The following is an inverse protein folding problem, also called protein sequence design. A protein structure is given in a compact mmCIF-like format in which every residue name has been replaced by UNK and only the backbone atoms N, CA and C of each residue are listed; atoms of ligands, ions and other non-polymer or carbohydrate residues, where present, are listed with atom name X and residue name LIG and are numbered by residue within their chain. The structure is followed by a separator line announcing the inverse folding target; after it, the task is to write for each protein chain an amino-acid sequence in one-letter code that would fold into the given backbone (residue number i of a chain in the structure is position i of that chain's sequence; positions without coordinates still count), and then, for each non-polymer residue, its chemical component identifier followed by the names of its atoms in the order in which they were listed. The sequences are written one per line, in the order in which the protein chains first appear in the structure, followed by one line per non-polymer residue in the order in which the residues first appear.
data_IF_834465777836
#
_entry.id   IF_834465777836
#
_cell.length_a   1.000
_cell.length_b   1.000
_cell.length_c   1.000
_cell.angle_alpha   90.00
_cell.angle_beta   90.00
_cell.angle_gamma   90.00
#
_symmetry.space_group_name_H-M   'P 1'
#
loop_
_entity.id
_entity.type
_entity.pdbx_description
1 polymer ?
#
# COMPACT_ATOMS: atom_id res chain seq x y z
N UNK A 1 5.73 20.08 16.94
CA UNK A 1 7.13 20.65 18.01
C UNK A 1 7.67 21.25 17.93
N UNK A 2 7.72 21.88 19.37
CA UNK A 2 8.23 22.88 19.38
C UNK A 2 10.08 23.63 19.18
N UNK A 3 10.05 24.08 18.05
CA UNK A 3 11.62 24.09 17.89
C UNK A 3 12.25 25.10 18.15
N UNK A 4 13.21 24.98 19.09
CA UNK A 4 13.90 25.47 19.92
C UNK A 4 14.78 27.45 19.40
N UNK A 5 14.11 28.20 18.71
CA UNK A 5 14.76 29.44 18.40
C UNK A 5 16.18 29.12 19.46
N UNK A 6 17.33 29.83 18.34
CA UNK A 6 18.52 30.12 19.56
C UNK A 6 18.51 31.48 18.95
N UNK A 7 18.13 32.57 20.06
CA UNK A 7 18.53 33.85 20.59
C UNK A 7 19.73 34.26 20.69
N UNK A 8 20.51 34.67 19.72
CA UNK A 8 21.83 35.16 20.38
C UNK A 8 21.85 36.72 21.22
N UNK A 9 21.14 36.70 22.32
CA UNK A 9 21.07 38.17 22.70
C UNK A 9 22.47 38.71 23.24
N UNK A 10 23.11 39.51 22.52
CA UNK A 10 23.81 40.62 22.65
C UNK A 10 23.73 41.85 23.83
N UNK A 11 23.84 41.75 24.79
CA UNK A 11 23.79 42.59 25.81
C UNK A 11 25.33 43.26 25.86
N UNK A 12 25.08 44.81 25.23
CA UNK A 12 25.97 45.67 25.73
C UNK A 12 25.85 45.87 27.01
N UNK A 13 26.55 45.90 27.49
CA UNK A 13 26.93 46.18 28.88
C UNK A 13 27.70 47.31 29.12
N UNK A 14 27.23 48.90 29.23
CA UNK A 14 27.97 49.46 29.02
C UNK A 14 27.96 50.51 30.36
N UNK A 15 29.15 50.24 30.76
CA UNK A 15 29.22 50.71 32.44
C UNK A 15 30.29 52.04 32.79
N UNK A 16 30.14 53.19 32.71
CA UNK A 16 30.73 54.24 32.83
C UNK A 16 30.83 54.79 34.35
N UNK A 17 32.28 54.46 34.76
CA UNK A 17 32.84 54.95 35.70
C UNK A 17 34.25 54.92 36.03
N UNK A 18 34.66 56.01 36.84
CA UNK A 18 36.02 57.02 36.46
C UNK A 18 37.45 55.75 37.30
N UNK A 19 38.56 56.55 36.69
CA UNK A 19 39.28 56.14 36.92
C UNK A 19 40.27 56.16 38.18
N UNK A 20 40.39 55.34 38.57
CA UNK A 20 41.28 55.08 39.88
C UNK A 20 43.03 54.22 38.91
N UNK A 21 43.88 55.16 39.59
CA UNK A 21 45.27 53.96 39.26
C UNK A 21 45.76 52.49 39.63
N UNK A 22 44.97 51.55 38.43
CA UNK A 22 45.44 50.32 38.53
C UNK A 22 44.89 49.94 37.65
N UNK A 23 46.03 48.90 36.88
CA UNK A 23 45.96 48.08 35.69
C UNK A 23 45.27 47.28 35.45
N UNK A 24 43.88 47.45 35.34
CA UNK A 24 42.76 46.54 35.14
C UNK A 24 42.47 46.37 33.73
N UNK A 25 42.81 45.07 33.40
CA UNK A 25 42.15 44.50 32.02
C UNK A 25 40.54 43.55 32.34
N UNK A 26 39.85 44.61 31.88
CA UNK A 26 38.24 44.09 31.88
C UNK A 26 38.18 44.18 30.61
N UNK A 27 38.47 42.35 30.80
CA UNK A 27 38.39 41.25 29.43
C UNK A 27 36.39 41.40 29.24
N UNK A 28 36.07 41.58 27.64
CA UNK A 28 34.72 41.15 27.56
C UNK A 28 34.12 39.79 27.69
N UNK A 29 33.31 39.53 27.79
CA UNK A 29 32.85 38.14 28.04
C UNK A 29 31.52 37.86 27.16
N UNK A 30 31.58 37.38 25.81
CA UNK A 30 30.34 36.69 25.07
C UNK A 30 30.40 35.18 25.74
N UNK A 31 28.95 35.59 26.54
CA UNK A 31 28.12 34.69 26.94
C UNK A 31 26.97 33.86 25.85
N UNK A 32 27.46 32.81 25.20
CA UNK A 32 26.46 31.57 24.44
C UNK A 32 25.32 30.91 24.91
N UNK A 33 24.53 30.75 25.06
CA UNK A 33 23.33 30.02 25.78
C UNK A 33 22.65 29.11 25.24
N UNK A 34 22.53 27.73 25.50
CA UNK A 34 21.59 27.20 24.71
C UNK A 34 20.43 26.52 25.57
N UNK A 35 19.26 26.94 25.23
CA UNK A 35 17.75 27.84 25.49
C UNK A 35 17.97 28.59 27.21
N UNK A 36 16.94 28.46 27.63
CA UNK A 36 17.10 29.61 28.90
C UNK A 36 17.71 29.69 29.91
N UNK A 37 18.42 28.29 30.13
CA UNK A 37 18.62 27.85 31.55
C UNK A 37 20.31 27.92 31.37
N UNK A 38 21.11 27.02 30.27
CA UNK A 38 22.52 27.05 30.58
C UNK A 38 23.43 27.44 29.41
N UNK A 39 24.26 28.62 30.03
CA UNK A 39 25.45 28.81 29.57
C UNK A 39 26.20 27.31 28.68
N UNK A 40 26.28 27.43 27.49
CA UNK A 40 27.05 25.98 27.05
C UNK A 40 28.75 26.50 26.63
N UNK A 41 29.12 28.21 26.67
CA UNK A 41 30.20 28.62 25.98
C UNK A 41 30.15 29.91 26.76
N UNK A 42 31.31 30.04 27.35
CA UNK A 42 31.65 31.19 27.75
C UNK A 42 32.96 31.85 27.47
N UNK A 43 33.07 32.94 25.73
CA UNK A 43 34.46 32.98 25.18
C UNK A 43 34.99 34.62 26.13
N UNK A 44 36.19 34.22 26.43
CA UNK A 44 36.74 35.76 27.02
C UNK A 44 37.31 36.24 25.72
N UNK A 45 36.95 37.61 25.12
CA UNK A 45 37.38 38.46 24.19
C UNK A 45 38.29 39.51 24.61
N UNK A 46 39.85 39.03 24.68
CA UNK A 46 40.92 40.29 25.08
C UNK A 46 40.83 41.31 24.28
N UNK A 47 40.44 42.64 24.87
CA UNK A 47 40.71 43.51 24.47
C UNK A 47 41.96 43.94 24.15
N UNK A 48 42.19 43.49 23.19
CA UNK A 48 43.74 43.61 22.46
C UNK A 48 43.45 44.48 21.43
N UNK A 49 44.25 45.90 21.39
CA UNK A 49 44.50 47.23 20.38
C UNK A 49 44.86 46.53 19.26
N UNK A 50 44.10 46.50 18.35
CA UNK A 50 44.03 45.81 17.15
C UNK A 50 45.07 46.02 16.16
N UNK A 51 46.08 47.14 16.60
CA UNK A 51 47.53 47.32 16.04
C UNK A 51 48.97 46.26 16.49
N UNK A 52 48.71 45.94 17.79
CA UNK A 52 49.40 44.91 18.74
C UNK A 52 49.68 43.45 18.59
N UNK A 53 48.23 42.91 18.09
CA UNK A 53 48.49 41.48 18.05
C UNK A 53 48.16 41.29 16.57
N UNK A 54 48.93 40.25 15.83
CA UNK A 54 49.14 40.19 15.02
C UNK A 54 47.51 38.62 14.77
N UNK A 55 47.02 37.76 15.46
CA UNK A 55 46.04 36.69 15.59
C UNK A 55 44.45 37.47 15.67
N UNK A 56 44.51 38.68 16.64
CA UNK A 56 43.23 39.73 17.08
C UNK A 56 42.02 39.39 15.76
N UNK A 57 42.79 40.47 14.93
CA UNK A 57 42.12 40.92 13.15
C UNK A 57 41.72 39.52 13.08
N UNK A 58 42.21 38.23 12.91
CA UNK A 58 42.35 37.32 12.20
C UNK A 58 40.78 36.20 12.85
N UNK A 59 40.47 36.38 14.17
CA UNK A 59 39.53 35.84 15.28
C UNK A 59 38.05 36.75 15.15
N UNK A 60 38.46 38.14 14.55
CA UNK A 60 37.43 38.96 14.41
C UNK A 60 36.29 38.60 12.89
N UNK A 61 37.42 38.60 11.69
CA UNK A 61 36.61 38.00 10.47
C UNK A 61 36.37 36.50 10.26
N UNK A 62 36.99 35.96 11.24
CA UNK A 62 36.46 34.32 11.35
C UNK A 62 34.58 34.36 11.95
N UNK A 63 34.78 35.52 13.01
CA UNK A 63 33.14 35.78 13.68
C UNK A 63 32.25 36.65 12.69
N UNK A 64 32.77 36.87 11.91
CA UNK A 64 31.78 37.62 10.88
C UNK A 64 31.47 36.98 9.78
N UNK A 65 32.51 36.24 9.20
CA UNK A 65 32.19 34.89 8.23
C UNK A 65 31.51 34.00 8.83
N UNK A 66 31.37 33.47 9.93
CA UNK A 66 30.59 32.21 10.54
C UNK A 66 29.44 33.20 10.77
N UNK A 67 29.21 34.40 11.08
CA UNK A 67 27.24 34.94 11.11
C UNK A 67 27.35 35.11 9.46
N UNK A 68 27.87 35.01 8.68
CA UNK A 68 27.58 35.23 7.35
C UNK A 68 26.56 33.76 7.17
N UNK A 69 27.23 33.07 7.60
CA UNK A 69 27.14 31.63 7.28
C UNK A 69 26.23 31.18 7.97
N UNK A 70 25.73 31.58 9.11
CA UNK A 70 24.40 31.36 10.15
C UNK A 70 22.95 32.15 9.52
N UNK A 71 23.37 33.37 9.36
CA UNK A 71 22.42 34.35 8.28
C UNK A 71 21.82 33.44 7.13
N UNK A 72 22.64 33.22 6.41
CA UNK A 72 22.61 32.40 4.81
C UNK A 72 21.78 30.99 5.14
N UNK A 73 22.26 30.30 6.43
CA UNK A 73 22.07 28.58 6.81
C UNK A 73 20.10 29.17 7.12
N UNK A 74 19.96 30.20 7.68
CA UNK A 74 18.67 30.65 8.33
C UNK A 74 17.31 31.15 7.24
N UNK A 75 18.02 31.71 6.13
CA UNK A 75 17.77 32.10 4.78
C UNK A 75 16.93 30.84 4.32
N UNK A 76 18.18 29.75 4.58
CA UNK A 76 17.52 28.49 3.84
C UNK A 76 16.51 27.71 3.90
N UNK A 77 16.62 27.80 5.46
CA UNK A 77 15.79 27.02 6.76
C UNK A 77 14.16 27.39 6.27
N UNK A 78 14.25 28.66 6.22
CA UNK A 78 12.83 29.22 5.98
C UNK A 78 12.08 29.14 4.58
N UNK A 79 12.89 29.21 3.64
CA UNK A 79 12.87 28.76 2.67
C UNK A 79 12.39 27.20 2.28
N UNK A 80 12.85 26.38 3.14
CA UNK A 80 12.25 24.63 3.61
C UNK A 80 11.50 24.99 3.64
N UNK A 81 10.89 25.20 4.52
CA UNK A 81 9.61 25.23 5.67
C UNK A 81 8.66 26.34 4.67
N UNK A 82 9.04 27.08 4.60
CA UNK A 82 8.03 27.78 3.42
C UNK A 82 7.36 26.05 1.72
N UNK A 83 8.30 25.90 1.47
CA UNK A 83 8.12 25.01 0.35
C UNK A 83 7.57 23.72 1.22
N UNK A 84 7.59 23.30 2.31
CA UNK A 84 7.59 22.29 3.12
C UNK A 84 6.16 22.32 3.52
N UNK A 85 5.50 23.75 3.71
CA UNK A 85 4.13 24.51 4.38
C UNK A 85 2.94 24.42 2.70
N UNK A 86 3.71 24.73 1.49
CA UNK A 86 2.93 24.29 0.52
C UNK A 86 2.58 23.60 -0.11
N UNK A 87 3.67 22.19 0.20
CA UNK A 87 3.31 20.99 -0.04
C UNK A 87 2.51 20.57 0.51
N UNK A 88 2.30 20.43 2.19
CA UNK A 88 1.37 19.92 2.91
C UNK A 88 -0.11 20.80 2.73
N UNK A 89 0.22 21.96 2.17
CA UNK A 89 -1.26 22.21 1.60
C UNK A 89 -2.13 21.66 0.50
N UNK A 90 -0.60 21.19 -0.26
CA UNK A 90 -0.94 20.35 -1.91
C UNK A 90 -1.82 19.09 -1.82
N UNK A 91 -0.94 18.18 -0.70
CA UNK A 91 -1.46 17.09 -0.50
C UNK A 91 -3.01 16.80 0.32
N UNK A 92 -3.12 18.23 0.96
CA UNK A 92 -4.48 18.06 1.40
C UNK A 92 -5.75 18.53 0.31
N UNK A 93 -5.57 19.38 -0.11
CA UNK A 93 -6.27 19.85 -0.96
C UNK A 93 -6.59 18.48 -2.61
N UNK A 94 -5.32 17.86 -2.48
CA UNK A 94 -5.70 16.76 -3.77
C UNK A 94 -6.39 15.61 -3.05
N UNK A 95 -5.81 15.73 -1.54
CA UNK A 95 -6.38 14.28 -1.12
C UNK A 95 -8.54 14.79 -0.93
N UNK A 96 -8.12 15.94 -0.86
CA UNK A 96 -10.11 16.15 -0.47
C UNK A 96 -10.88 15.96 -2.06
N UNK A 97 -9.84 16.69 -3.02
CA UNK A 97 -10.02 16.69 -4.33
C UNK A 97 -10.41 15.16 -5.02
N UNK A 98 -9.47 14.09 -4.48
CA UNK A 98 -9.88 12.61 -4.78
C UNK A 98 -11.08 11.71 -3.99
N UNK A 99 -11.16 12.71 -2.97
CA UNK A 99 -12.37 11.59 -1.99
C UNK A 99 -13.35 12.34 -2.70
N UNK A 100 -13.54 13.57 -3.04
CA UNK A 100 -14.88 14.10 -3.56
C UNK A 100 -15.19 13.60 -4.95
N UNK A 101 -14.21 13.42 -5.53
CA UNK A 101 -14.43 12.58 -6.85
C UNK A 101 -14.36 10.71 -6.70
N UNK A 102 -13.97 10.35 -6.34
CA UNK A 102 -14.24 9.03 -5.86
C UNK A 102 -16.25 8.97 -5.25
N UNK A 103 -16.02 10.01 -4.14
CA UNK A 103 -17.41 9.61 -3.73
C UNK A 103 -18.37 9.57 -4.87
N UNK A 104 -18.56 10.61 -5.40
CA UNK A 104 -19.47 10.47 -6.72
C UNK A 104 -19.03 10.12 -7.98
N UNK A 105 -18.29 9.61 -7.77
CA UNK A 105 -18.24 8.10 -9.03
C UNK A 105 -19.06 7.03 -8.21
N UNK A 106 -18.83 6.66 -6.87
CA UNK A 106 -19.01 5.63 -6.29
C UNK A 106 -21.30 5.72 -6.33
N UNK A 107 -21.61 7.05 -5.99
CA UNK A 107 -22.63 7.13 -6.22
C UNK A 107 -23.24 7.25 -6.93
N UNK A 108 -22.57 7.43 -8.36
CA UNK A 108 -23.23 6.71 -9.66
C UNK A 108 -23.14 5.77 -10.61
N UNK A 109 -22.09 4.97 -9.43
CA UNK A 109 -22.39 3.42 -9.94
C UNK A 109 -23.33 2.71 -9.17
N UNK A 110 -23.66 3.05 -7.93
CA UNK A 110 -24.64 2.95 -7.16
C UNK A 110 -26.12 3.02 -7.68
N UNK A 111 -26.10 4.60 -8.45
CA UNK A 111 -27.56 4.88 -9.20
C UNK A 111 -27.64 3.79 -10.62
N UNK A 112 -26.54 3.44 -10.83
CA UNK A 112 -26.35 2.69 -11.94
C UNK A 112 -26.52 1.11 -11.79
N UNK A 113 -26.47 1.02 -10.83
CA UNK A 113 -26.49 -0.63 -10.35
C UNK A 113 -27.92 -0.80 -9.60
N UNK A 114 -28.59 0.08 -9.20
CA UNK A 114 -29.89 0.20 -9.33
C UNK A 114 -30.96 0.11 -10.29
N UNK A 115 -30.33 0.91 -11.14
CA UNK A 115 -30.91 0.74 -12.53
C UNK A 115 -30.79 -0.40 -13.37
N UNK A 116 -29.88 -0.78 -13.36
CA UNK A 116 -29.76 -2.42 -13.41
C UNK A 116 -30.37 -3.86 -13.02
N UNK A 117 -30.37 -3.34 -11.81
CA UNK A 117 -31.44 -4.17 -11.03
C UNK A 117 -33.07 -4.05 -11.53
N UNK A 118 -33.53 -3.04 -11.70
CA UNK A 118 -34.66 -2.65 -12.11
C UNK A 118 -35.55 -2.94 -13.86
N UNK A 119 -34.09 -3.02 -14.59
CA UNK A 119 -34.84 -3.66 -15.77
C UNK A 119 -34.00 -5.49 -15.39
N UNK A 120 -33.00 -5.68 -14.91
CA UNK A 120 -33.44 -7.33 -14.89
C UNK A 120 -34.49 -7.70 -14.45
N UNK A 121 -35.16 -6.95 -13.31
CA UNK A 121 -36.72 -7.57 -13.17
C UNK A 121 -37.42 -7.38 -14.48
N UNK A 122 -37.73 -6.08 -15.24
CA UNK A 122 -38.65 -6.35 -16.29
C UNK A 122 -38.49 -7.31 -16.92
N UNK A 123 -37.16 -7.79 -17.54
CA UNK A 123 -36.87 -8.70 -18.70
C UNK A 123 -36.79 -10.07 -17.59
N UNK A 124 -36.70 -10.03 -16.64
CA UNK A 124 -37.42 -11.79 -15.78
C UNK A 124 -39.01 -12.02 -16.19
N UNK A 125 -40.11 -10.44 -15.92
CA UNK A 125 -41.02 -10.12 -16.35
C UNK A 125 -41.92 -10.98 -18.00
N UNK A 126 -40.87 -10.29 -18.46
CA UNK A 126 -41.18 -10.36 -19.90
C UNK A 126 -41.03 -12.00 -20.71
N UNK A 127 -40.07 -12.17 -20.15
CA UNK A 127 -39.35 -13.84 -20.08
C UNK A 127 -40.66 -14.45 -19.79
N UNK A 128 -41.07 -14.45 -18.63
CA UNK A 128 -42.54 -14.95 -18.04
C UNK A 128 -43.86 -15.32 -18.57
N UNK A 129 -44.03 -13.68 -19.13
CA UNK A 129 -45.18 -13.70 -20.07
C UNK A 129 -44.73 -14.33 -21.74
N UNK A 130 -43.61 -14.24 -22.43
CA UNK A 130 -43.57 -14.96 -23.01
C UNK A 130 -43.19 -16.51 -23.01
N UNK A 131 -43.24 -16.95 -21.60
CA UNK A 131 -43.23 -18.58 -21.89
C UNK A 131 -45.12 -19.05 -21.82
N UNK A 132 -45.76 -18.14 -20.95
CA UNK A 132 -46.93 -18.08 -21.23
C UNK A 132 -48.32 -18.42 -22.08
N UNK A 133 -47.21 -17.72 -23.09
CA UNK A 133 -48.38 -17.77 -24.20
C UNK A 133 -48.07 -19.10 -25.13
N UNK A 134 -47.58 -20.31 -24.80
CA UNK A 134 -47.56 -21.60 -25.59
C UNK A 134 -48.97 -22.38 -24.43
N UNK A 135 -50.51 -22.02 -24.85
CA UNK A 135 -51.22 -22.59 -24.22
C UNK A 135 -52.00 -22.39 -25.68
N UNK A 136 -52.44 -23.95 -25.87
CA UNK A 136 -53.62 -24.17 -26.61
C UNK A 136 -54.46 -23.53 -27.02
N UNK A 137 -55.00 -23.16 -28.21
CA UNK A 137 -56.42 -22.45 -29.07
C UNK A 137 -57.69 -23.62 -28.55
N UNK A 138 -58.33 -23.31 -28.07
CA UNK A 138 -59.70 -24.05 -27.65
C UNK A 138 -60.42 -24.45 -28.98
N UNK A 139 -60.85 -25.71 -28.72
CA UNK A 139 -61.55 -26.24 -29.75
C UNK A 139 -63.03 -25.36 -30.01
N UNK A 140 -63.25 -24.63 -31.29
CA UNK A 140 -64.86 -23.79 -31.53
C UNK A 140 -64.57 -24.65 -32.92
N UNK A 141 -66.17 -24.89 -33.05
CA UNK A 141 -66.26 -25.59 -34.33
C UNK A 141 -66.32 -25.65 -35.64
N UNK A 142 -65.53 -26.31 -36.56
CA UNK A 142 -65.93 -25.88 -38.36
C UNK A 142 -66.36 -27.05 -38.93
N UNK A 143 -67.92 -26.40 -39.18
CA UNK A 143 -68.49 -27.08 -40.34
C UNK A 143 -67.98 -27.49 -41.72
N UNK A 144 -67.72 -28.65 -41.99
CA UNK A 144 -67.63 -28.70 -43.19
C UNK A 144 -68.72 -29.80 -44.11
N UNK A 145 -68.93 -29.29 -45.58
CA UNK A 145 -69.88 -30.58 -45.84
C UNK A 145 -69.37 -30.59 -47.27
N UNK A 146 -68.54 -31.47 -47.71
CA UNK A 146 -68.01 -32.03 -49.13
C UNK A 146 -68.03 -33.46 -49.14
N UNK A 147 -68.82 -34.37 -49.93
CA UNK A 147 -68.24 -35.33 -50.56
C UNK A 147 -68.40 -35.31 -52.24
N UNK A 148 -68.15 -36.15 -52.82
CA UNK A 148 -68.03 -37.37 -52.87
C UNK A 148 -66.62 -38.17 -53.50
N UNK A 149 -66.49 -39.79 -53.70
CA UNK A 149 -66.11 -40.68 -55.02
C UNK A 149 -64.43 -40.10 -55.28
N UNK A 150 -63.49 -40.95 -55.63
CA UNK A 150 -63.20 -42.64 -56.00
C UNK A 150 -61.84 -42.69 -56.23
N UNK A 151 -60.90 -43.87 -56.04
CA UNK A 151 -61.58 -45.32 -55.82
C UNK A 151 -60.47 -46.54 -54.93
N UNK A 152 -60.14 -47.30 -55.57
CA UNK A 152 -59.07 -48.61 -55.30
C UNK A 152 -57.77 -48.05 -55.00
N UNK A 153 -56.97 -48.90 -54.20
CA UNK A 153 -56.87 -50.31 -54.09
C UNK A 153 -56.03 -50.32 -52.74
N UNK A 154 -56.40 -51.14 -51.93
CA UNK A 154 -55.52 -52.97 -51.82
C UNK A 154 -54.61 -52.64 -51.20
N UNK A 155 -53.71 -53.05 -50.20
CA UNK A 155 -53.70 -53.89 -49.20
C UNK A 155 -53.60 -54.06 -47.98
N UNK A 156 -54.12 -55.21 -46.82
CA UNK A 156 -54.45 -55.10 -45.44
C UNK A 156 -54.19 -56.76 -45.06
N UNK A 157 -53.80 -57.51 -44.04
CA UNK A 157 -53.32 -56.81 -42.74
C UNK A 157 -52.49 -58.10 -42.49
N UNK A 158 -51.45 -57.66 -41.44
CA UNK A 158 -51.52 -58.73 -40.24
C UNK A 158 -51.21 -58.13 -39.10
N UNK A 159 -52.07 -58.87 -37.99
CA UNK A 159 -51.94 -58.65 -36.35
C UNK A 159 -50.95 -58.57 -35.94
N UNK A 160 -51.18 -57.45 -35.03
CA UNK A 160 -51.20 -58.27 -33.51
C UNK A 160 -50.83 -59.17 -32.61
N UNK A 161 -50.46 -59.37 -31.47
CA UNK A 161 -49.98 -58.03 -30.40
C UNK A 161 -49.20 -57.95 -29.36
N UNK A 162 -49.42 -56.98 -28.86
CA UNK A 162 -49.09 -56.91 -26.98
C UNK A 162 -48.16 -57.45 -26.79
N UNK A 163 -46.78 -56.93 -25.86
CA UNK A 163 -46.57 -57.10 -24.47
C UNK A 163 -46.07 -56.31 -24.16
N UNK A 164 -46.41 -55.76 -22.51
CA UNK A 164 -45.28 -54.48 -22.11
C UNK A 164 -43.89 -54.90 -21.64
N UNK A 165 -42.95 -53.81 -21.34
CA UNK A 165 -41.59 -54.17 -21.15
C UNK A 165 -41.01 -53.01 -20.98
N UNK A 166 -40.47 -53.15 -19.41
CA UNK A 166 -39.78 -51.44 -18.87
C UNK A 166 -38.25 -51.13 -19.42
N UNK A 167 -37.80 -50.27 -19.69
CA UNK A 167 -36.50 -50.12 -19.99
C UNK A 167 -36.80 -48.22 -20.04
N UNK A 168 -36.09 -47.38 -19.34
CA UNK A 168 -35.55 -46.18 -19.32
C UNK A 168 -34.29 -46.22 -20.42
N UNK A 169 -34.34 -46.00 -21.46
CA UNK A 169 -33.19 -44.69 -22.48
C UNK A 169 -33.28 -43.49 -22.78
N UNK A 170 -32.17 -42.82 -21.32
CA UNK A 170 -32.05 -41.36 -21.59
C UNK A 170 -31.81 -41.06 -22.64
N UNK A 171 -32.65 -40.30 -23.51
CA UNK A 171 -31.65 -39.58 -24.04
C UNK A 171 -30.52 -38.22 -23.67
N UNK A 172 -29.58 -37.90 -24.00
CA UNK A 172 -28.68 -37.42 -23.61
C UNK A 172 -28.85 -35.88 -23.94
N UNK A 173 -29.04 -35.19 -22.60
CA UNK A 173 -29.62 -33.49 -22.49
C UNK A 173 -28.55 -32.70 -23.39
N UNK A 174 -28.30 -32.67 -24.42
CA UNK A 174 -28.30 -31.28 -25.08
C UNK A 174 -28.46 -30.00 -24.67
N UNK A 175 -27.54 -29.79 -23.54
CA UNK A 175 -27.55 -28.32 -23.41
C UNK A 175 -27.04 -27.18 -23.98
N UNK A 176 -27.98 -26.56 -24.29
CA UNK A 176 -27.28 -25.64 -25.45
C UNK A 176 -25.32 -24.74 -25.72
N UNK A 177 -25.31 -24.76 -26.40
CA UNK A 177 -23.81 -24.25 -26.30
C UNK A 177 -23.01 -23.48 -25.75
N UNK A 178 -23.98 -22.08 -25.03
CA UNK A 178 -23.75 -21.07 -23.91
C UNK A 178 -24.32 -21.50 -22.56
N UNK A 179 -24.49 -22.97 -22.18
CA UNK A 179 -24.27 -22.95 -20.69
C UNK A 179 -23.73 -24.04 -20.21
N UNK A 180 -22.73 -23.69 -20.65
CA UNK A 180 -21.27 -23.95 -19.86
C UNK A 180 -20.51 -22.99 -19.81
N UNK A 181 -20.73 -21.95 -19.31
CA UNK A 181 -19.64 -20.41 -18.44
C UNK A 181 -19.21 -21.52 -16.93
N UNK A 182 -18.23 -22.43 -17.76
CA UNK A 182 -17.28 -22.94 -16.70
C UNK A 182 -16.33 -21.79 -16.11
N UNK A 183 -16.88 -21.23 -14.93
CA UNK A 183 -16.38 -20.73 -13.75
C UNK A 183 -15.02 -21.14 -13.58
N UNK A 184 -13.81 -21.62 -14.45
CA UNK A 184 -12.76 -22.33 -14.34
C UNK A 184 -12.09 -20.59 -14.49
N UNK A 185 -11.73 -20.63 -12.95
CA UNK A 185 -11.16 -18.93 -12.87
C UNK A 185 -9.85 -18.67 -13.65
N UNK A 186 -9.94 -17.58 -14.47
CA UNK A 186 -8.92 -17.35 -15.54
C UNK A 186 -7.68 -16.98 -15.01
N UNK A 187 -6.69 -17.48 -14.93
CA UNK A 187 -5.49 -17.33 -14.43
C UNK A 187 -4.53 -15.91 -14.22
N UNK A 188 -4.93 -15.62 -12.64
CA UNK A 188 -4.10 -14.32 -12.72
C UNK A 188 -2.30 -14.33 -13.41
N UNK A 189 -3.28 -13.14 -13.89
CA UNK A 189 -1.20 -12.82 -14.70
C UNK A 189 -1.13 -11.71 -14.19
N UNK A 190 -0.20 -10.99 -14.81
CA UNK A 190 0.15 -9.31 -13.95
C UNK A 190 -0.81 -7.84 -14.54
N UNK A 191 -1.54 -8.38 -15.46
CA UNK A 191 -2.44 -7.20 -16.25
C UNK A 191 -3.46 -7.48 -15.29
N UNK A 192 -4.08 -8.48 -13.98
CA UNK A 192 -4.77 -8.36 -13.28
C UNK A 192 -4.21 -7.40 -11.76
N UNK A 193 -3.08 -7.78 -11.80
CA UNK A 193 -2.49 -7.21 -10.20
C UNK A 193 -2.39 -5.94 -10.27
N UNK A 194 -3.03 -5.19 -9.81
CA UNK A 194 -3.13 -3.97 -9.35
C UNK A 194 -2.75 -3.26 -7.99
N UNK A 195 -2.26 -1.82 -7.65
CA UNK A 195 -1.61 -1.31 -6.63
C UNK A 195 -3.08 -0.80 -5.80
N UNK A 196 -4.19 -1.52 -5.97
CA UNK A 196 -5.43 -0.79 -5.09
C UNK A 196 -5.74 -1.91 -4.16
N UNK A 197 -6.49 -2.72 -4.76
CA UNK A 197 -6.80 -3.82 -4.32
C UNK A 197 -6.11 -5.41 -4.34
N UNK A 198 -6.32 -6.17 -3.11
CA UNK A 198 -5.93 -7.53 -3.11
C UNK A 198 -6.63 -8.70 -3.87
N UNK A 199 -5.34 -9.44 -4.66
CA UNK A 199 -5.65 -10.49 -5.58
C UNK A 199 -5.16 -11.54 -4.67
N UNK A 200 -6.09 -12.46 -5.13
CA UNK A 200 -5.89 -14.00 -4.49
C UNK A 200 -5.16 -14.46 -5.24
N UNK A 201 -4.12 -15.05 -5.02
CA UNK A 201 -2.80 -16.04 -5.72
C UNK A 201 -1.94 -16.66 -5.35
N UNK A 202 -1.90 -17.88 -5.62
CA UNK A 202 -0.94 -18.94 -4.91
C UNK A 202 0.51 -18.80 -5.55
N UNK A 203 1.25 -17.77 -4.77
CA UNK A 203 2.47 -17.51 -5.84
C UNK A 203 3.40 -18.64 -4.74
N UNK A 204 4.42 -18.74 -5.41
CA UNK A 204 6.02 -19.54 -4.46
C UNK A 204 6.29 -18.55 -3.82
N UNK A 205 6.10 -18.97 -2.39
CA UNK A 205 7.40 -18.22 -1.44
C UNK A 205 8.52 -19.03 -0.93
N UNK A 206 9.00 -18.43 -0.37
CA UNK A 206 10.26 -18.49 1.00
C UNK A 206 9.55 -18.91 2.34
N UNK A 207 9.33 -20.69 2.32
CA UNK A 207 8.71 -21.06 3.72
C UNK A 207 9.54 -21.31 4.79
N UNK A 208 11.40 -20.71 4.88
CA UNK A 208 12.30 -21.32 5.20
C UNK A 208 11.84 -20.46 7.36
N UNK A 209 11.09 -19.48 7.19
CA UNK A 209 10.91 -19.03 8.35
C UNK A 209 9.69 -18.21 8.72
N UNK A 210 8.92 -18.48 8.61
CA UNK A 210 7.49 -18.13 8.50
C UNK A 210 6.46 -19.06 9.67
N UNK A 211 5.48 -18.47 9.78
CA UNK A 211 4.26 -19.05 10.74
C UNK A 211 3.28 -19.00 10.31
N UNK A 212 2.83 -18.38 8.52
CA UNK A 212 1.45 -18.17 7.88
C UNK A 212 1.44 -19.43 7.06
N UNK A 213 0.68 -20.09 6.50
CA UNK A 213 0.64 -21.13 6.00
C UNK A 213 -0.95 -21.12 5.12
N UNK A 214 -2.14 -19.59 5.60
CA UNK A 214 -3.07 -19.58 5.07
C UNK A 214 -3.26 -19.27 3.20
N UNK A 215 -4.53 -18.39 3.90
CA UNK A 215 -4.56 -17.94 1.64
C UNK A 215 -3.32 -16.91 1.77
N UNK A 216 -3.52 -16.63 0.35
CA UNK A 216 -1.87 -15.87 -0.80
C UNK A 216 -2.69 -14.75 -1.46
N UNK A 217 -2.09 -13.84 -0.78
CA UNK A 217 -2.63 -12.64 -1.62
C UNK A 217 -1.59 -11.29 -2.23
N UNK A 218 -1.61 -11.03 -3.76
CA UNK A 218 -0.65 -9.99 -4.00
C UNK A 218 -1.15 -8.85 -4.49
N UNK A 219 -0.24 -8.03 -4.62
CA UNK A 219 -0.33 -6.35 -5.12
C UNK A 219 0.72 -5.69 -5.43
N UNK A 220 0.75 -5.07 -6.78
CA UNK A 220 1.34 -4.09 -7.22
C UNK A 220 2.08 -3.31 -5.72
N UNK A 221 3.36 -2.97 -5.93
CA UNK A 221 4.36 -1.82 -4.90
C UNK A 221 4.97 -1.36 -5.78
N UNK A 222 4.02 -0.30 -6.33
CA UNK A 222 4.81 0.64 -7.31
C UNK A 222 5.82 2.01 -6.54
N UNK A 223 6.24 1.82 -5.30
CA UNK A 223 6.86 2.57 -4.60
C UNK A 223 8.25 2.83 -4.93
N UNK A 224 8.75 1.60 -5.02
CA UNK A 224 10.15 0.82 -4.62
C UNK A 224 10.61 0.75 -6.12
N UNK A 225 11.65 1.02 -6.39
CA UNK A 225 12.95 0.70 -7.30
C UNK A 225 12.99 -0.89 -7.95
N UNK A 226 13.13 -2.21 -6.69
CA UNK A 226 12.89 -3.28 -6.85
C UNK A 226 11.92 -3.85 -6.15
N UNK A 227 11.33 -5.14 -5.99
CA UNK A 227 10.22 -5.88 -5.48
C UNK A 227 8.91 -5.36 -5.82
N UNK A 228 8.13 -5.13 -6.62
CA UNK A 228 6.98 -4.82 -8.25
C UNK A 228 5.80 -5.75 -7.52
N UNK A 229 6.31 -6.73 -6.64
CA UNK A 229 4.63 -7.31 -5.97
C UNK A 229 5.41 -7.22 -4.96
N UNK A 230 4.24 -7.24 -3.80
CA UNK A 230 3.81 -7.54 -2.43
C UNK A 230 2.92 -8.75 -2.83
N UNK A 231 3.90 -9.41 -1.87
CA UNK A 231 2.76 -11.00 -1.49
C UNK A 231 3.02 -11.35 0.03
N UNK A 232 0.99 -11.62 0.44
CA UNK A 232 0.89 -12.10 2.20
C UNK A 232 0.58 -12.91 1.99
N UNK A 233 0.96 -14.03 2.93
CA UNK A 233 0.86 -15.40 3.43
C UNK A 233 -0.12 -15.30 5.03
N UNK A 234 -1.68 -15.44 4.82
CA UNK A 234 -1.84 -14.94 6.06
C UNK A 234 -2.01 -16.53 7.18
N UNK A 235 -2.11 -15.76 8.21
CA UNK A 235 -1.99 -16.67 9.12
C UNK A 235 -3.60 -16.32 10.30
N UNK A 236 -3.92 -14.84 10.01
CA UNK A 236 -5.73 -14.53 9.98
C UNK A 236 -5.64 -13.39 9.30
N UNK A 237 -6.94 -12.46 8.97
CA UNK A 237 -6.87 -11.18 8.11
C UNK A 237 -6.36 -10.09 8.77
N UNK A 238 -5.57 -10.41 10.00
CA UNK A 238 -4.76 -9.09 10.63
C UNK A 238 -3.79 -9.70 10.85
N UNK A 239 -2.99 -10.81 10.65
CA UNK A 239 -1.97 -11.32 10.86
C UNK A 239 -1.44 -11.97 9.60
N UNK A 240 -0.02 -11.72 9.34
CA UNK A 240 0.19 -12.47 7.95
C UNK A 240 2.01 -12.11 8.16
N UNK A 241 1.81 -13.15 7.05
CA UNK A 241 4.20 -12.79 6.45
C UNK A 241 3.86 -12.00 5.00
N UNK A 242 5.13 -10.89 5.25
CA UNK A 242 4.92 -9.86 4.22
C UNK A 242 6.14 -10.37 3.38
N UNK A 243 6.25 -10.31 1.77
CA UNK A 243 7.27 -11.18 1.15
C UNK A 243 7.18 -10.00 -0.14
N UNK A 244 8.17 -9.65 -0.93
CA UNK A 244 8.28 -8.77 -1.77
C UNK A 244 8.71 -9.98 -3.59
N UNK A 245 8.59 -9.88 -4.29
CA UNK A 245 9.14 -10.29 -5.41
C UNK A 245 9.27 -9.37 -7.02
N UNK A 246 9.94 -9.29 -7.71
CA UNK A 246 10.19 -8.85 -9.12
C UNK A 246 9.45 -9.12 -9.95
N UNK A 247 9.12 -10.16 -10.02
CA UNK A 247 7.98 -10.85 -11.11
C UNK A 247 6.62 -11.53 -10.50
N UNK A 248 5.96 -11.98 -10.86
CA UNK A 248 4.26 -12.65 -10.44
C UNK A 248 4.79 -13.78 -10.26
N UNK A 249 5.41 -14.37 -11.09
CA UNK A 249 5.42 -15.71 -10.87
C UNK A 249 7.30 -16.11 -10.23
N UNK A 250 7.98 -15.55 -10.00
CA UNK A 250 8.93 -15.93 -9.10
C UNK A 250 9.05 -16.23 -7.69
N UNK A 251 10.29 -16.62 -7.25
CA UNK A 251 10.15 -16.89 -5.68
C UNK A 251 9.94 -15.42 -4.81
N UNK A 252 8.75 -15.40 -4.40
CA UNK A 252 8.62 -14.36 -2.98
C UNK A 252 9.67 -14.67 -2.09
N UNK A 253 10.39 -13.46 -1.95
CA UNK A 253 11.66 -13.50 -1.31
C UNK A 253 11.03 -12.70 0.81
N UNK A 254 11.53 -13.26 2.10
CA UNK A 254 11.53 -12.71 2.89
C UNK A 254 12.13 -11.14 2.94
N UNK A 255 11.54 -10.29 3.63
CA UNK A 255 12.08 -8.85 3.85
C UNK A 255 12.89 -8.97 5.16
N UNK A 256 14.03 -8.45 4.95
CA UNK A 256 14.69 -8.01 6.58
C UNK A 256 15.30 -6.42 6.89
N UNK A 257 15.37 -6.38 8.06
CA UNK A 257 15.87 -5.01 8.74
C UNK A 257 17.27 -4.51 9.23
N UNK A 258 17.86 -3.93 9.13
CA UNK A 258 19.14 -3.82 9.70
C UNK A 258 18.63 -3.06 11.23
N UNK A 259 18.12 -2.25 11.31
CA UNK A 259 17.92 -1.06 12.69
C UNK A 259 16.67 -1.48 13.12
N UNK A 260 15.16 -2.09 13.10
CA UNK A 260 14.28 -2.52 13.80
C UNK A 260 14.76 -4.09 13.28
N UNK A 261 13.23 -4.57 13.84
CA UNK A 261 12.89 -5.73 13.18
C UNK A 261 11.91 -6.00 12.59
N UNK A 262 11.84 -4.96 11.42
CA UNK A 262 10.71 -4.89 10.54
C UNK A 262 9.13 -4.22 10.73
N UNK A 263 9.21 -3.79 12.23
CA UNK A 263 7.93 -2.88 12.37
C UNK A 263 7.55 -2.00 11.12
N UNK A 264 8.26 -1.51 10.69
CA UNK A 264 8.26 -0.26 9.18
C UNK A 264 8.14 -0.98 8.12
N UNK A 265 8.00 -2.05 7.82
CA UNK A 265 7.48 -3.42 6.98
C UNK A 265 6.12 -2.88 6.52
N UNK A 266 5.44 -2.29 7.44
CA UNK A 266 3.99 -2.27 7.02
C UNK A 266 3.88 -1.46 5.89
N UNK A 267 4.55 -0.21 5.80
CA UNK A 267 4.18 0.37 4.72
C UNK A 267 4.59 0.00 2.92
N UNK A 268 4.85 -1.53 3.15
CA UNK A 268 4.49 -2.13 1.50
C UNK A 268 3.28 -2.66 1.33
N UNK A 269 2.51 -2.68 2.49
CA UNK A 269 1.14 -3.19 2.48
C UNK A 269 0.28 -1.25 2.51
N UNK A 270 0.52 -0.41 2.35
CA UNK A 270 0.32 1.02 2.28
C UNK A 270 -0.64 1.24 3.57
N UNK A 271 0.04 0.46 5.03
CA UNK A 271 -0.31 1.25 6.00
C UNK A 271 0.91 2.82 6.17
N UNK A 272 -0.03 3.40 7.49
CA UNK A 272 0.72 5.14 7.50
C UNK A 272 1.58 4.75 9.19
N UNK A 273 1.15 3.23 9.37
CA UNK A 273 1.87 3.29 10.90
C UNK A 273 2.26 1.75 10.98
N UNK A 274 3.37 1.85 12.05
CA UNK A 274 4.51 0.55 12.42
C UNK A 274 3.45 -0.49 12.78
N UNK A 275 3.98 -1.71 12.48
CA UNK A 275 3.32 -2.65 12.85
C UNK A 275 2.98 -2.92 14.13
N UNK A 276 1.58 -3.20 14.69
CA UNK A 276 1.10 -3.28 16.37
C UNK A 276 1.71 -4.41 17.06
N UNK A 277 2.25 -5.55 16.58
CA UNK A 277 3.18 -6.48 16.73
C UNK A 277 3.28 -7.37 15.70
N UNK A 278 4.44 -8.14 16.00
CA UNK A 278 5.88 -8.90 15.08
C UNK A 278 6.05 -10.03 16.22
N UNK A 279 6.59 -11.22 15.26
CA UNK A 279 7.54 -12.17 15.71
C UNK A 279 8.32 -11.31 16.26
N UNK A 280 8.61 -11.67 17.67
CA UNK A 280 9.93 -10.73 18.17
C UNK A 280 11.13 -12.06 18.04
N UNK A 281 10.96 -13.04 17.61
CA UNK A 281 12.34 -14.27 17.52
C UNK A 281 12.83 -13.67 16.19
N UNK A 282 13.13 -12.79 15.76
CA UNK A 282 14.07 -12.59 14.58
C UNK A 282 15.23 -12.64 14.86
N UNK A 283 16.33 -12.91 16.00
CA UNK A 283 17.50 -13.42 16.18
C UNK A 283 17.86 -14.85 15.25
N UNK A 284 17.45 -15.44 15.46
CA UNK A 284 17.02 -17.06 15.21
C UNK A 284 17.07 -17.08 12.99
N UNK A 285 16.57 -15.97 12.75
CA UNK A 285 16.23 -16.33 10.95
C UNK A 285 17.50 -16.67 10.72
N UNK A 286 16.82 -17.89 9.66
CA UNK A 286 18.19 -18.69 8.98
C UNK A 286 18.27 -17.01 7.92
N UNK A 287 19.62 -18.11 7.54
CA UNK A 287 20.51 -17.41 6.08
C UNK A 287 19.70 -17.92 4.74
N UNK A 288 19.36 -16.71 4.15
CA UNK A 288 18.91 -16.60 2.48
C UNK A 288 19.14 -15.68 1.76
N UNK A 289 18.91 -15.63 0.46
CA UNK A 289 18.75 -14.60 -0.22
C UNK A 289 17.29 -13.30 0.13
N UNK A 290 17.59 -12.22 0.34
CA UNK A 290 15.76 -11.24 -0.03
C UNK A 290 16.01 -10.01 -0.26
N UNK A 291 14.92 -9.40 0.25
CA UNK A 291 15.29 -7.63 0.48
C UNK A 291 15.54 -7.37 1.74
N UNK A 292 15.98 -6.37 2.07
CA UNK A 292 16.35 -5.49 2.95
C UNK A 292 16.62 -3.91 2.84
N UNK A 293 16.81 -3.56 3.72
CA UNK A 293 16.78 -1.27 4.60
C UNK A 293 17.08 -1.50 5.60
N UNK A 294 17.63 -0.27 6.06
CA UNK A 294 17.74 0.17 7.73
C UNK A 294 16.54 0.76 8.01
N UNK A 295 16.95 2.04 7.71
CA UNK A 295 15.35 2.67 7.83
C UNK A 295 14.12 2.96 6.94
N UNK A 296 13.32 3.94 7.83
CA UNK A 296 11.99 4.06 7.06
C UNK A 296 12.32 5.03 5.89
N UNK A 297 11.42 4.74 4.86
CA UNK A 297 11.85 5.52 3.26
C UNK A 297 12.91 4.95 2.56
N UNK A 298 13.80 4.31 3.07
CA UNK A 298 15.45 3.71 2.52
C UNK A 298 15.05 2.76 1.32
N UNK A 299 16.08 3.17 0.04
CA UNK A 299 15.51 1.81 -1.38
C UNK A 299 16.08 0.75 -0.67
N UNK A 300 15.33 -0.31 -1.19
CA UNK A 300 15.07 -1.28 -1.36
C UNK A 300 16.85 -1.60 -1.99
N UNK A 301 17.30 -2.76 -1.01
CA UNK A 301 18.31 -3.74 -1.98
C UNK A 301 18.03 -5.27 -1.65
N UNK A 302 18.63 -6.19 -2.24
CA UNK A 302 18.37 -7.47 -2.17
C UNK A 302 19.50 -8.24 -1.68
N UNK A 303 20.15 -9.04 -1.31
CA UNK A 303 21.13 -10.27 -0.67
C UNK A 303 20.94 -10.89 -0.05
N UNK A 304 22.27 -11.84 0.82
CA UNK A 304 22.05 -12.20 1.82
C UNK A 304 21.07 -11.67 3.51
N UNK A 305 20.33 -12.30 3.79
CA UNK A 305 19.74 -11.80 5.26
C UNK A 305 19.71 -12.83 6.10
N UNK A 306 19.44 -12.50 7.40
CA UNK A 306 19.38 -13.27 8.20
C UNK A 306 21.14 -14.35 8.37
N UNK A 307 20.64 -15.46 8.78
CA UNK A 307 22.00 -16.02 9.20
C UNK A 307 22.43 -16.24 10.91
N UNK A 308 23.20 -17.43 11.12
CA UNK A 308 23.33 -17.53 12.69
C UNK A 308 25.02 -17.50 12.90
N UNK A 309 25.90 -17.13 13.62
CA UNK A 309 27.34 -17.38 14.07
C UNK A 309 28.13 -16.64 12.98
N UNK A 310 29.45 -17.16 12.55
CA UNK A 310 29.85 -16.35 11.27
C UNK A 310 29.12 -16.07 10.44
N UNK A 311 28.05 -16.91 10.43
CA UNK A 311 27.40 -16.54 8.86
C UNK A 311 26.11 -15.44 8.98
N UNK A 312 25.80 -14.72 10.40
CA UNK A 312 25.31 -13.23 10.38
C UNK A 312 25.46 -12.52 9.84
N UNK A 313 23.80 -11.96 8.87
CA UNK A 313 24.15 -10.31 8.14
C UNK A 313 23.84 -9.41 9.01
N UNK A 314 23.59 -9.35 10.19
CA UNK A 314 23.15 -8.37 10.77
C UNK A 314 21.93 -7.68 10.23
N UNK A 315 20.85 -8.58 9.54
CA UNK A 315 19.95 -8.24 8.62
C UNK A 315 18.65 -9.42 9.50
N UNK A 316 17.67 -8.72 10.06
CA UNK A 316 17.12 -9.82 10.52
C UNK A 316 15.34 -9.79 10.48
N UNK A 317 14.78 -11.01 10.50
CA UNK A 317 13.22 -10.66 10.06
C UNK A 317 12.50 -11.44 10.84
N UNK A 318 10.93 -11.10 10.49
CA UNK A 318 9.83 -12.02 11.71
C UNK A 318 9.20 -13.00 11.13
N UNK A 319 8.62 -13.92 11.76
CA UNK A 319 7.81 -14.78 10.97
C UNK A 319 6.54 -14.39 10.67
N UNK A 320 5.86 -13.54 10.93
CA UNK A 320 4.44 -12.72 10.79
C UNK A 320 4.43 -10.99 11.76
N UNK A 321 3.77 -10.70 11.43
CA UNK A 321 3.41 -9.23 11.38
C UNK A 321 1.97 -8.93 11.40
N UNK A 322 1.72 -7.76 12.09
CA UNK A 322 0.08 -7.19 12.53
C UNK A 322 0.86 -5.69 12.08
N UNK A 323 0.17 -5.25 10.99
CA UNK A 323 -0.19 -3.99 10.43
C UNK A 323 -1.55 -3.26 10.66
N UNK A 324 -2.13 -3.67 11.69
CA UNK A 324 -3.13 -2.81 11.45
C UNK A 324 -4.53 -3.08 10.30
N UNK A 325 -4.07 -3.29 9.69
CA UNK A 325 -4.50 -3.28 8.11
C UNK A 325 -5.21 -4.99 7.90
N UNK A 326 -6.11 -5.58 7.55
CA UNK A 326 -7.11 -6.71 7.31
C UNK A 326 -7.29 -6.69 5.68
N UNK A 327 -6.10 -7.68 5.76
CA UNK A 327 -6.43 -8.90 4.62
C UNK A 327 -8.22 -9.23 4.42
N UNK A 328 -8.39 -9.39 2.88
CA UNK A 328 -9.82 -10.00 2.40
C UNK A 328 -9.51 -11.42 3.03
#
# INVERSE_FOLDING_TARGET
MALKLFFVLICSVVSVAWCATSNSTSNATVHVWRGLEQCAYTIAIPKTDPEVCPGGRDTVVFLQDLKATVDDLSLKLENVKAKLGSLEQTIKDDQLNVFSTLTKVLMQEQERRQQIQLLKEEVESLKQSSTTSVVEPKSEQVIRPTLPTTDTERIVPSMFSTTEGTGEEELPPTNPPWLNDELTERPVTEAFVTDIWWTEYNFTYEDNWNACHGKQYVKLNNHWNIGKYVGVVLCSPTRYKIFLSEKLGDMFRNIADLYGAGEDHCQFLGAYDDATDIDHDVWDSPSTEGYYRGDYGEDLQYGRIGGQGDDWTGRKYPKWYECGVSIP
#
